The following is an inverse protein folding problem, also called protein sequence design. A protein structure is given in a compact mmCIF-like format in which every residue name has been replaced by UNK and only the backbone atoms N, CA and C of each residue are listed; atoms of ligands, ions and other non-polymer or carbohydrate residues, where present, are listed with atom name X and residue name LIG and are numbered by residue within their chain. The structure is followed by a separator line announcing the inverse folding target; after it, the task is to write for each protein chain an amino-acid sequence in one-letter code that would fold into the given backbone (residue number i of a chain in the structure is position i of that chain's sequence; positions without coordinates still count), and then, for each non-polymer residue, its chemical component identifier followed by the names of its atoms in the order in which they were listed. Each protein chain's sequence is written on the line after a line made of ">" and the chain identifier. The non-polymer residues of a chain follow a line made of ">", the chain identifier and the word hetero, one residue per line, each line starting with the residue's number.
data_IF_253131188567
#
_entry.id   IF_253131188567
#
_cell.length_a   1.000
_cell.length_b   1.000
_cell.length_c   1.000
_cell.angle_alpha   90.00
_cell.angle_beta   90.00
_cell.angle_gamma   90.00
#
_symmetry.space_group_name_H-M   'P 1'
#
loop_
_entity.id
_entity.type
_entity.pdbx_description
1 polymer ?
#
# COMPACT_ATOMS: atom_id res chain seq x y z
N UNK A 1 -24.29 -9.39 -6.54
CA UNK A 1 -24.14 -8.36 -7.60
C UNK A 1 -22.76 -7.47 -6.17
N UNK A 2 -21.93 -6.47 -6.96
CA UNK A 2 -21.07 -6.15 -5.95
C UNK A 2 -21.47 -4.62 -6.81
N UNK A 3 -21.60 -3.69 -5.88
CA UNK A 3 -22.09 -2.34 -5.52
C UNK A 3 -20.41 -1.10 -4.86
N UNK A 4 -20.13 -0.76 -5.37
CA UNK A 4 -18.86 0.38 -4.75
C UNK A 4 -18.96 1.88 -5.24
N UNK A 5 -20.40 2.50 -4.85
CA UNK A 5 -20.76 3.83 -4.91
C UNK A 5 -20.15 4.63 -5.54
N UNK A 6 -18.83 4.64 -4.90
CA UNK A 6 -17.72 5.85 -4.61
C UNK A 6 -16.55 5.66 -5.97
N UNK A 7 -16.43 4.07 -6.67
CA UNK A 7 -15.66 3.72 -7.39
C UNK A 7 -16.98 3.57 -8.76
N UNK A 8 -18.16 4.16 -8.76
CA UNK A 8 -19.26 4.20 -9.63
C UNK A 8 -19.24 2.10 -10.38
N UNK A 9 -18.98 1.52 -9.40
CA UNK A 9 -19.40 0.16 -9.41
C UNK A 9 -20.37 -0.31 -9.16
N UNK A 10 -21.35 -0.84 -10.37
CA UNK A 10 -22.50 -1.71 -10.05
C UNK A 10 -22.40 -2.63 -11.34
N UNK A 11 -21.91 -3.66 -10.56
CA UNK A 11 -21.77 -5.00 -11.87
C UNK A 11 -22.23 -6.51 -11.04
N UNK A 12 -22.81 -6.92 -11.98
CA UNK A 12 -23.14 -8.52 -12.00
C UNK A 12 -21.65 -9.19 -11.52
N UNK A 13 -21.64 -10.14 -10.51
CA UNK A 13 -19.95 -10.94 -10.74
C UNK A 13 -20.28 -12.11 -11.46
N UNK A 14 -20.09 -12.36 -12.35
CA UNK A 14 -19.88 -13.40 -13.46
C UNK A 14 -19.12 -14.92 -12.77
N UNK A 15 -19.78 -15.87 -13.21
CA UNK A 15 -18.75 -17.17 -12.15
C UNK A 15 -17.70 -17.08 -12.95
N UNK A 16 -16.28 -17.85 -12.18
CA UNK A 16 -15.22 -17.87 -12.92
C UNK A 16 -14.51 -18.88 -13.69
N UNK A 17 -15.68 -19.33 -14.73
CA UNK A 17 -15.42 -20.14 -16.02
C UNK A 17 -15.55 -19.13 -16.43
N UNK A 18 -16.22 -17.84 -16.17
CA UNK A 18 -16.46 -16.73 -17.94
C UNK A 18 -15.03 -15.73 -17.42
N UNK A 19 -13.74 -15.93 -16.86
CA UNK A 19 -12.75 -15.34 -16.49
C UNK A 19 -12.93 -13.48 -16.64
N UNK A 20 -13.65 -13.86 -15.24
CA UNK A 20 -13.86 -11.85 -14.65
C UNK A 20 -12.64 -11.11 -14.31
N UNK A 21 -12.41 -10.36 -14.46
CA UNK A 21 -10.98 -9.03 -14.46
C UNK A 21 -11.46 -8.20 -13.50
N UNK A 22 -10.57 -7.40 -12.79
CA UNK A 22 -10.04 -6.25 -11.72
C UNK A 22 -11.06 -6.83 -10.36
N UNK A 23 -11.81 -5.77 -10.07
CA UNK A 23 -12.60 -6.01 -9.54
C UNK A 23 -13.53 -7.17 -8.86
N UNK A 24 -14.17 -7.71 -10.07
CA UNK A 24 -15.55 -8.61 -10.43
C UNK A 24 -14.74 -9.96 -10.26
N UNK A 25 -12.99 -9.77 -10.48
CA UNK A 25 -12.49 -10.97 -10.85
C UNK A 25 -11.81 -11.51 -9.20
N UNK A 26 -11.91 -10.83 -8.63
CA UNK A 26 -11.42 -10.72 -7.13
C UNK A 26 -12.86 -11.51 -6.45
N UNK A 27 -13.73 -10.83 -6.66
CA UNK A 27 -15.08 -11.07 -5.74
C UNK A 27 -15.46 -12.77 -6.36
N UNK A 28 -15.08 -12.87 -7.44
CA UNK A 28 -15.90 -14.11 -8.43
C UNK A 28 -14.96 -15.12 -7.49
N UNK A 29 -13.72 -14.82 -7.62
CA UNK A 29 -12.41 -15.85 -7.05
C UNK A 29 -12.77 -16.50 -5.67
N UNK A 30 -12.86 -15.51 -4.68
CA UNK A 30 -13.20 -15.37 -3.72
C UNK A 30 -14.66 -16.45 -3.02
N UNK A 31 -15.79 -16.01 -3.71
CA UNK A 31 -16.67 -16.69 -4.22
C UNK A 31 -16.57 -18.18 -3.78
N UNK A 32 -16.01 -18.47 -5.30
CA UNK A 32 -15.37 -20.11 -5.53
C UNK A 32 -14.51 -20.85 -4.65
N UNK A 33 -13.60 -19.87 -3.57
CA UNK A 33 -12.85 -20.30 -2.35
C UNK A 33 -13.61 -20.39 -1.57
N UNK A 34 -14.48 -20.03 -1.63
CA UNK A 34 -15.73 -20.16 0.45
C UNK A 34 -16.74 -20.50 -0.28
N UNK A 35 -16.97 -21.75 -1.17
CA UNK A 35 -17.97 -22.24 -1.54
C UNK A 35 -19.65 -21.21 -1.81
N UNK A 36 -19.66 -20.16 -1.97
CA UNK A 36 -20.71 -19.28 -1.79
C UNK A 36 -20.92 -18.98 -3.40
N UNK A 37 -20.54 -19.54 -4.38
CA UNK A 37 -20.25 -18.95 -6.06
C UNK A 37 -22.15 -19.00 -6.31
N UNK A 38 -22.71 -20.29 -5.46
CA UNK A 38 -24.37 -20.57 -5.61
C UNK A 38 -25.26 -19.88 -5.17
N UNK A 39 -24.68 -18.63 -4.44
CA UNK A 39 -25.51 -17.94 -3.29
C UNK A 39 -26.10 -16.64 -3.77
N UNK A 40 -27.41 -15.92 -3.95
CA UNK A 40 -27.61 -14.84 -4.31
C UNK A 40 -27.20 -13.93 -3.27
N UNK A 41 -26.23 -12.68 -3.74
CA UNK A 41 -25.18 -11.98 -2.65
C UNK A 41 -25.63 -11.09 -3.40
N UNK A 42 -25.98 -9.73 -2.49
CA UNK A 42 -25.45 -7.98 -2.73
C UNK A 42 -24.43 -7.87 -2.00
N UNK A 43 -22.79 -7.40 -2.25
CA UNK A 43 -22.05 -6.82 -1.70
C UNK A 43 -21.94 -5.35 -1.87
N UNK A 44 -22.39 -4.71 -1.02
CA UNK A 44 -21.80 -2.73 -1.19
C UNK A 44 -20.36 -2.98 -0.02
N UNK A 45 -19.67 -1.89 -0.64
CA UNK A 45 -18.46 -1.39 -0.33
C UNK A 45 -18.21 -0.23 -0.45
N UNK A 46 -17.51 0.51 0.69
CA UNK A 46 -17.42 2.28 1.05
C UNK A 46 -16.24 2.03 1.28
N UNK A 47 -15.20 2.40 0.17
CA UNK A 47 -13.94 2.38 0.74
C UNK A 47 -13.77 3.34 0.81
N UNK A 48 -12.69 3.80 1.87
CA UNK A 48 -12.69 5.56 2.06
C UNK A 48 -11.25 5.62 1.55
N UNK A 49 -10.76 5.02 1.03
CA UNK A 49 -9.30 5.15 0.63
C UNK A 49 -9.51 4.99 -1.00
N UNK A 50 -8.63 5.91 -1.35
CA UNK A 50 -8.66 6.23 -2.86
C UNK A 50 -8.27 5.48 -3.73
N UNK A 51 -8.77 5.13 -4.87
CA UNK A 51 -8.61 4.14 -5.81
C UNK A 51 -7.02 3.84 -6.36
N UNK A 52 -6.20 2.94 -6.69
CA UNK A 52 -5.34 3.32 -7.47
C UNK A 52 -3.95 4.82 -7.15
N UNK A 53 -4.17 4.77 -5.98
CA UNK A 53 -2.95 5.86 -5.39
C UNK A 53 -1.84 5.18 -4.73
N UNK A 54 -1.44 3.76 -4.51
CA UNK A 54 -0.50 2.87 -3.94
C UNK A 54 -0.50 2.98 -2.51
N UNK A 55 -1.92 2.74 -1.78
CA UNK A 55 -2.64 3.15 -0.37
C UNK A 55 -2.87 1.67 -0.19
N UNK A 56 -2.98 0.52 -0.68
CA UNK A 56 -3.49 -0.96 -0.94
C UNK A 56 -4.55 -0.91 -0.99
N UNK A 57 -5.65 -0.34 -1.35
CA UNK A 57 -6.96 -0.19 -1.73
C UNK A 57 -7.80 -1.50 -2.27
N UNK A 58 -7.03 -2.12 -3.08
CA UNK A 58 -7.45 -3.80 -3.72
C UNK A 58 -7.26 -4.73 -3.00
N UNK A 59 -6.00 -5.01 -1.83
CA UNK A 59 -6.31 -5.70 -0.71
C UNK A 59 -6.88 -4.72 0.25
N UNK A 60 -7.07 -4.09 0.51
CA UNK A 60 -7.95 -3.46 1.86
C UNK A 60 -9.18 -4.03 1.23
N UNK A 61 -9.72 -3.95 0.50
CA UNK A 61 -11.11 -4.33 -0.27
C UNK A 61 -11.53 -5.65 -0.05
N UNK A 62 -10.30 -6.43 -0.79
CA UNK A 62 -10.24 -8.15 -0.65
C UNK A 62 -10.79 -8.69 1.31
N UNK A 63 -9.66 -7.97 1.76
CA UNK A 63 -9.74 -8.73 3.21
C UNK A 63 -11.50 -8.17 3.84
N UNK A 64 -11.65 -6.97 3.89
CA UNK A 64 -12.91 -6.23 4.17
C UNK A 64 -14.13 -7.44 3.48
N UNK A 65 -14.06 -7.64 2.21
CA UNK A 65 -15.05 -8.76 1.80
C UNK A 65 -15.60 -10.04 2.36
N UNK A 66 -13.80 -10.63 2.39
CA UNK A 66 -13.47 -12.06 3.00
C UNK A 66 -13.90 -12.06 4.61
N UNK A 67 -13.97 -11.01 5.44
CA UNK A 67 -13.99 -10.79 6.83
C UNK A 67 -16.14 -10.58 7.09
N UNK A 68 -16.25 -9.76 5.53
CA UNK A 68 -17.94 -9.49 5.91
C UNK A 68 -18.23 -10.88 5.45
N UNK A 69 -17.97 -11.56 4.58
CA UNK A 69 -18.09 -13.42 4.14
C UNK A 69 -18.13 -14.38 5.46
N UNK A 70 -17.04 -14.02 6.45
CA UNK A 70 -16.78 -14.73 6.99
C UNK A 70 -17.26 -14.96 7.90
N UNK A 71 -17.94 -13.44 8.57
CA UNK A 71 -18.61 -13.37 9.72
C UNK A 71 -20.35 -13.37 9.15
N UNK A 72 -20.94 -13.42 8.11
CA UNK A 72 -22.29 -13.83 7.55
C UNK A 72 -22.60 -14.96 7.82
N UNK A 73 -21.52 -15.78 7.19
CA UNK A 73 -21.82 -17.29 6.64
C UNK A 73 -21.21 -17.90 7.42
N UNK A 74 -20.62 -17.29 8.84
CA UNK A 74 -20.13 -18.10 10.28
C UNK A 74 -18.92 -19.11 9.92
N UNK A 75 -18.49 -18.81 8.98
CA UNK A 75 -16.93 -19.14 8.77
C UNK A 75 -16.07 -19.37 9.34
N UNK A 76 -15.77 -19.08 10.32
CA UNK A 76 -14.66 -18.55 11.69
C UNK A 76 -13.36 -18.64 10.99
N UNK A 77 -13.34 -17.78 9.72
CA UNK A 77 -11.65 -18.29 9.46
C UNK A 77 -10.54 -16.92 10.42
N UNK A 78 -9.51 -17.79 10.72
CA UNK A 78 -8.40 -17.08 11.08
C UNK A 78 -7.59 -16.16 10.35
N UNK A 79 -6.97 -15.26 10.42
CA UNK A 79 -6.23 -14.21 10.38
C UNK A 79 -5.15 -14.80 9.04
N UNK A 80 -4.46 -15.69 9.26
CA UNK A 80 -3.83 -16.37 8.50
C UNK A 80 -4.70 -16.81 7.20
N UNK A 81 -5.92 -17.26 7.10
CA UNK A 81 -6.81 -18.19 6.16
C UNK A 81 -7.06 -16.73 5.72
N UNK A 82 -7.91 -15.72 5.90
CA UNK A 82 -7.79 -14.12 5.83
C UNK A 82 -6.90 -13.96 4.68
N UNK A 83 -5.77 -13.50 5.36
CA UNK A 83 -4.24 -13.36 4.76
C UNK A 83 -4.08 -13.99 3.10
N UNK A 84 -4.13 -15.31 3.32
CA UNK A 84 -4.16 -15.90 1.91
C UNK A 84 -4.82 -16.04 1.21
N UNK A 85 -5.89 -15.75 1.48
CA UNK A 85 -7.09 -15.73 0.01
C UNK A 85 -7.19 -14.34 -0.01
N UNK A 86 -6.57 -13.25 0.56
CA UNK A 86 -6.33 -11.96 0.05
C UNK A 86 -5.25 -11.82 -0.83
N UNK A 87 -3.89 -12.63 -0.56
CA UNK A 87 -2.95 -12.87 -1.27
C UNK A 87 -3.61 -13.59 -2.80
N UNK A 88 -4.35 -14.75 -2.70
CA UNK A 88 -4.77 -15.20 -4.04
C UNK A 88 -5.36 -14.09 -5.02
N UNK A 89 -6.13 -13.75 -4.45
CA UNK A 89 -6.88 -12.10 -4.91
C UNK A 89 -5.63 -11.15 -5.43
N UNK A 90 -5.01 -10.65 -4.65
CA UNK A 90 -3.78 -9.95 -5.14
C UNK A 90 -2.83 -10.70 -6.70
N UNK A 91 -2.41 -12.25 -6.43
CA UNK A 91 -2.03 -13.14 -7.55
C UNK A 91 -2.87 -12.52 -8.91
N UNK A 92 -4.07 -12.99 -8.61
CA UNK A 92 -4.87 -12.60 -10.10
C UNK A 92 -5.39 -11.71 -10.51
N UNK A 93 -4.73 -10.32 -9.79
CA UNK A 93 -5.17 -8.87 -10.66
C UNK A 93 -3.92 -8.33 -11.11
N UNK A 94 -2.67 -8.54 -9.94
CA UNK A 94 -1.21 -8.30 -10.44
C UNK A 94 -0.21 -9.51 -10.81
N UNK A 95 -0.29 -10.77 -10.55
CA UNK A 95 0.35 -11.91 -10.96
C UNK A 95 1.20 -12.12 -10.11
N UNK A 96 2.51 -10.86 -10.09
CA UNK A 96 3.71 -11.21 -8.95
C UNK A 96 3.52 -10.10 -8.15
N UNK A 97 2.18 -9.99 -6.89
CA UNK A 97 2.76 -9.05 -5.77
C UNK A 97 3.60 -9.58 -4.68
N UNK A 98 3.94 -8.72 -4.31
CA UNK A 98 4.91 -8.59 -2.62
C UNK A 98 4.29 -9.82 -1.71
N UNK A 99 3.02 -9.27 -1.41
CA UNK A 99 2.11 -10.00 -0.07
C UNK A 99 2.41 -8.81 0.73
N UNK A 100 2.66 -7.83 0.73
CA UNK A 100 2.48 -7.00 2.19
C UNK A 100 1.31 -6.05 2.03
N UNK A 101 0.51 -6.07 0.93
CA UNK A 101 -0.82 -4.72 0.84
C UNK A 101 -1.64 -6.07 1.92
N UNK A 102 -1.66 -6.72 1.41
CA UNK A 102 -2.50 -8.15 2.03
C UNK A 102 -2.30 -8.23 3.53
N UNK A 103 -0.97 -8.63 3.75
CA UNK A 103 -0.62 -8.96 5.42
C UNK A 103 -0.81 -7.78 6.00
N UNK A 104 -0.63 -6.32 5.54
CA UNK A 104 -0.64 -5.11 6.17
C UNK A 104 -2.53 -4.97 6.63
N UNK A 105 -2.99 -5.02 5.42
CA UNK A 105 -4.71 -5.41 5.29
C UNK A 105 -5.83 -6.11 6.24
N UNK A 106 -4.80 -7.40 6.30
CA UNK A 106 -5.20 -8.26 7.29
C UNK A 106 -5.05 -8.14 8.86
N UNK A 107 -4.11 -7.98 9.57
CA UNK A 107 -3.15 -7.51 10.70
C UNK A 107 -3.71 -6.03 11.24
N UNK A 108 -3.52 -5.28 10.19
CA UNK A 108 -3.68 -3.64 11.06
C UNK A 108 -2.90 -3.07 11.60
N UNK A 109 -1.55 -3.17 12.06
CA UNK A 109 -0.80 -2.86 12.41
C UNK A 109 1.01 -2.93 11.60
N UNK A 110 1.92 -1.80 12.22
CA UNK A 110 2.64 -1.48 11.95
C UNK A 110 4.15 -2.48 11.65
N UNK A 111 4.56 -2.99 10.23
CA UNK A 111 5.33 -4.11 9.70
C UNK A 111 6.54 -3.91 9.49
N UNK A 112 7.46 -4.67 10.06
CA UNK A 112 8.59 -5.04 9.23
C UNK A 112 7.99 -6.11 8.24
N UNK A 113 8.29 -6.28 7.22
CA UNK A 113 7.94 -7.15 5.59
C UNK A 113 9.41 -7.61 5.27
N UNK A 114 9.39 -8.62 5.26
CA UNK A 114 10.36 -9.22 4.41
C UNK A 114 10.29 -10.71 3.84
N UNK A 115 10.71 -10.42 2.08
CA UNK A 115 10.13 -11.85 1.40
C UNK A 115 11.90 -12.34 0.51
N UNK A 116 12.27 -12.97 1.13
CA UNK A 116 13.17 -13.64 0.99
C UNK A 116 12.98 -15.11 0.67
N UNK A 117 12.03 -15.42 -0.67
CA UNK A 117 11.40 -16.82 -0.94
C UNK A 117 10.09 -17.15 -0.13
N UNK A 118 9.84 -16.81 1.14
CA UNK A 118 8.87 -17.02 1.64
C UNK A 118 8.54 -15.19 2.34
N UNK A 119 7.23 -14.94 2.68
CA UNK A 119 6.70 -13.84 3.08
C UNK A 119 7.12 -13.71 4.33
N UNK A 120 7.89 -12.66 5.31
CA UNK A 120 7.33 -12.86 7.16
C UNK A 120 7.60 -11.85 7.40
N UNK A 121 7.01 -11.44 8.02
CA UNK A 121 6.18 -10.36 9.13
C UNK A 121 6.83 -10.41 10.31
N UNK A 122 7.11 -8.83 11.01
CA UNK A 122 7.15 -8.57 12.40
C UNK A 122 6.25 -7.41 13.03
N UNK A 123 5.59 -7.37 13.77
CA UNK A 123 4.68 -6.00 14.48
C UNK A 123 5.86 -4.84 14.70
N UNK A 124 5.78 -4.03 14.54
CA UNK A 124 6.95 -2.92 14.90
C UNK A 124 5.53 -1.83 15.36
N UNK A 125 6.01 -1.34 16.74
CA UNK A 125 5.72 -0.42 17.74
C UNK A 125 6.48 0.67 17.43
N UNK A 126 5.76 2.19 17.54
CA UNK A 126 6.49 3.65 17.77
C UNK A 126 6.74 3.31 19.15
N UNK A 127 8.04 4.32 19.77
CA UNK A 127 8.17 4.14 21.01
C UNK A 127 6.83 5.65 21.43
N UNK A 128 6.29 6.32 20.84
CA UNK A 128 5.19 7.28 20.68
C UNK A 128 4.12 7.49 19.87
N UNK A 129 3.15 8.00 20.23
CA UNK A 129 2.93 8.55 18.61
C UNK A 129 3.38 9.45 17.79
N UNK A 130 3.13 9.57 16.78
CA UNK A 130 4.03 10.37 15.75
C UNK A 130 2.93 10.62 14.30
N UNK A 131 2.82 11.44 14.67
CA UNK A 131 1.71 12.15 13.41
C UNK A 131 2.89 12.06 11.47
N UNK A 132 1.68 11.47 10.35
CA UNK A 132 1.74 11.10 9.13
C UNK A 132 1.06 11.71 8.40
N UNK A 133 1.61 12.49 7.46
CA UNK A 133 0.42 13.27 6.78
C UNK A 133 1.01 11.97 4.93
N UNK A 134 -0.46 12.22 4.28
CA UNK A 134 -0.15 11.58 3.37
C UNK A 134 -0.53 12.91 2.50
N UNK A 135 0.06 12.74 0.76
CA UNK A 135 -0.48 13.96 -0.18
C UNK A 135 -0.49 12.71 -0.89
N UNK A 136 -1.30 12.88 -2.05
CA UNK A 136 -2.42 12.05 -3.06
C UNK A 136 -1.50 12.87 -4.41
N UNK A 137 -1.04 12.10 -5.17
CA UNK A 137 -0.61 13.14 -6.54
C UNK A 137 -1.33 13.48 -7.31
N UNK A 138 -2.65 12.53 -7.78
CA UNK A 138 -3.99 12.69 -8.46
C UNK A 138 -3.31 11.68 -9.90
N UNK A 139 -2.32 11.19 -9.67
CA UNK A 139 -1.61 10.09 -11.38
C UNK A 139 -2.16 8.60 -10.29
N UNK A 140 -2.57 7.89 -10.98
CA UNK A 140 -2.77 6.40 -10.44
C UNK A 140 -1.26 5.65 -10.49
N UNK A 141 -1.29 5.11 -9.46
CA UNK A 141 0.21 4.50 -9.60
C UNK A 141 0.24 3.28 -10.46
N UNK A 142 1.40 3.13 -11.26
CA UNK A 142 1.54 2.64 -12.59
C UNK A 142 2.15 1.05 -12.00
N UNK A 143 2.08 0.71 -11.09
CA UNK A 143 2.86 -0.26 -10.19
C UNK A 143 3.62 -1.85 -11.27
N UNK A 144 2.50 -2.07 -11.93
CA UNK A 144 3.17 -3.38 -12.99
C UNK A 144 3.92 -2.96 -13.92
N UNK A 145 4.01 -1.12 -14.84
CA UNK A 145 4.80 -0.91 -15.36
C UNK A 145 6.05 -0.57 -14.46
N UNK A 146 6.02 0.41 -13.51
CA UNK A 146 6.90 0.37 -13.01
C UNK A 146 8.02 -0.57 -12.34
N UNK A 147 7.65 -1.57 -11.78
CA UNK A 147 8.25 -2.52 -11.40
C UNK A 147 8.82 -3.33 -12.60
N UNK A 148 7.72 -3.02 -14.10
CA UNK A 148 8.80 -3.72 -14.89
C UNK A 148 9.85 -3.16 -15.05
N UNK A 149 9.79 -1.84 -15.38
CA UNK A 149 10.85 -1.05 -15.69
C UNK A 149 12.16 -1.44 -15.10
N UNK A 150 12.27 -1.27 -14.01
CA UNK A 150 13.13 -1.51 -12.48
C UNK A 150 14.12 -2.55 -13.27
N UNK A 151 12.91 -3.96 -12.96
CA UNK A 151 13.44 -5.45 -13.83
C UNK A 151 14.45 -5.44 -14.71
N UNK A 152 13.45 -5.10 -15.96
CA UNK A 152 13.89 -4.30 -16.95
C UNK A 152 16.08 -3.87 -17.11
N UNK A 153 16.03 -3.04 -15.70
CA UNK A 153 17.41 -2.01 -15.70
C UNK A 153 18.09 -2.69 -15.04
N UNK A 154 17.43 -3.55 -13.66
CA UNK A 154 18.20 -4.67 -13.17
C UNK A 154 18.77 -5.63 -14.15
N UNK A 155 17.77 -6.11 -14.85
CA UNK A 155 18.46 -7.55 -15.42
C UNK A 155 19.75 -7.01 -16.48
N UNK A 156 19.84 -5.71 -17.12
CA UNK A 156 21.22 -5.20 -17.70
C UNK A 156 22.23 -4.98 -16.99
N UNK A 157 22.02 -4.48 -15.40
CA UNK A 157 23.40 -4.15 -14.79
C UNK A 157 22.58 -5.08 -13.13
N UNK A 158 22.67 -6.04 -12.92
CA UNK A 158 22.69 -6.48 -11.92
C UNK A 158 23.07 -6.04 -10.93
N UNK A 159 24.57 -6.09 -10.71
CA UNK A 159 25.34 -5.43 -9.37
C UNK A 159 25.10 -4.33 -9.25
N UNK A 160 24.73 -3.23 -9.65
CA UNK A 160 24.70 -1.77 -9.56
C UNK A 160 22.83 -1.89 -8.78
N UNK A 161 21.95 -2.52 -9.55
CA UNK A 161 20.80 -2.42 -8.68
C UNK A 161 20.75 -3.65 -7.55
N UNK A 162 21.68 -4.45 -7.25
CA UNK A 162 21.47 -5.22 -6.25
C UNK A 162 21.79 -3.99 -4.97
N UNK A 163 22.92 -3.22 -4.96
CA UNK A 163 23.69 -2.79 -4.39
C UNK A 163 22.74 -1.57 -3.75
N UNK A 164 21.83 -0.77 -4.55
CA UNK A 164 20.36 0.01 -4.16
C UNK A 164 19.52 -0.74 -3.49
N UNK A 165 19.15 -1.74 -3.48
CA UNK A 165 17.89 -2.94 -2.79
C UNK A 165 18.52 -3.02 -1.49
N UNK A 166 20.01 -3.46 -1.60
CA UNK A 166 20.31 -3.76 -0.13
C UNK A 166 20.32 -2.62 0.77
N UNK A 167 21.02 -1.21 -0.14
CA UNK A 167 20.69 -0.10 0.89
C UNK A 167 19.49 0.35 1.32
N UNK A 168 18.71 0.17 0.46
CA UNK A 168 17.30 0.19 0.69
C UNK A 168 17.06 -0.63 1.77
N UNK A 169 17.04 -2.07 1.62
CA UNK A 169 16.94 -2.74 2.85
C UNK A 169 17.76 -2.48 4.30
N UNK A 170 18.92 -1.88 4.25
CA UNK A 170 19.88 -1.74 5.23
C UNK A 170 18.89 -0.33 6.00
N UNK A 171 18.49 0.78 5.17
CA UNK A 171 17.78 1.98 5.89
C UNK A 171 16.60 1.76 6.42
N UNK A 172 15.78 0.49 5.59
CA UNK A 172 14.43 -0.06 6.59
C UNK A 172 14.74 -0.31 7.64
N UNK A 173 15.71 -1.03 7.69
CA UNK A 173 15.91 -1.89 9.11
C UNK A 173 16.59 -0.62 9.86
N UNK A 174 17.39 0.20 9.76
CA UNK A 174 17.66 1.28 10.66
C UNK A 174 16.23 2.10 10.90
N UNK A 175 15.55 2.39 9.85
CA UNK A 175 13.85 2.78 10.08
C UNK A 175 13.27 2.49 11.13
N UNK A 176 13.43 0.92 10.62
CA UNK A 176 12.46 0.13 12.08
C UNK A 176 13.32 -0.10 13.58
N UNK A 177 14.41 0.44 13.55
CA UNK A 177 15.24 0.58 15.51
C UNK A 177 14.56 1.86 15.72
N UNK A 178 15.08 3.21 14.76
CA UNK A 178 14.61 4.47 14.91
C UNK A 178 13.11 5.12 15.39
N UNK A 179 12.65 4.01 14.41
CA UNK A 179 10.72 3.88 15.07
C UNK A 179 10.35 3.41 16.47
N UNK A 180 11.19 2.28 16.40
CA UNK A 180 11.42 1.51 18.09
C UNK A 180 11.33 2.18 19.16
N UNK A 181 12.94 3.61 18.88
CA UNK A 181 13.55 4.27 19.39
C UNK A 181 12.98 5.43 20.21
N UNK A 182 11.64 5.61 19.24
CA UNK A 182 11.36 7.26 18.91
C UNK A 182 12.40 8.21 18.38
N UNK A 183 13.47 7.70 17.46
CA UNK A 183 14.56 8.44 17.40
C UNK A 183 14.00 9.19 15.83
N UNK A 184 12.84 10.00 15.82
CA UNK A 184 12.26 10.58 14.63
C UNK A 184 12.77 11.32 13.93
N UNK A 185 13.94 12.29 14.09
CA UNK A 185 14.73 13.03 13.54
C UNK A 185 15.66 11.66 12.19
N UNK A 186 16.07 11.20 13.75
CA UNK A 186 17.08 10.26 12.56
C UNK A 186 15.87 8.84 10.90
N UNK A 187 15.01 8.88 11.77
CA UNK A 187 13.95 7.91 10.83
C UNK A 187 13.79 8.78 9.40
N UNK A 188 13.46 10.20 9.93
CA UNK A 188 13.23 11.34 8.77
C UNK A 188 14.60 11.59 7.83
N UNK A 189 15.67 11.35 8.46
CA UNK A 189 16.35 11.49 7.25
C UNK A 189 17.14 9.90 6.75
N UNK A 190 16.58 8.98 7.37
CA UNK A 190 16.72 7.63 6.56
C UNK A 190 15.84 7.35 5.74
N UNK A 191 14.51 8.27 6.36
CA UNK A 191 13.28 8.34 4.70
C UNK A 191 14.17 9.72 3.79
N UNK A 192 14.25 10.48 3.89
CA UNK A 192 15.16 11.09 2.83
C UNK A 192 15.81 10.50 2.06
N UNK A 193 16.96 9.41 2.50
CA UNK A 193 17.76 8.52 1.77
C UNK A 193 17.01 7.68 0.87
N UNK A 194 16.20 7.06 1.83
CA UNK A 194 15.85 5.94 0.67
C UNK A 194 14.80 6.71 -0.16
N UNK A 195 13.96 7.89 -0.36
CA UNK A 195 13.61 8.48 -1.63
C UNK A 195 15.07 9.01 -2.19
N UNK A 196 15.99 9.45 -2.21
CA UNK A 196 17.07 9.30 -2.99
C UNK A 196 17.68 7.84 -4.03
N UNK A 197 17.06 6.73 -3.44
CA UNK A 197 17.64 5.41 -4.09
C UNK A 197 16.20 5.64 -5.11
N UNK A 198 14.72 5.59 -4.62
CA UNK A 198 13.75 5.66 -5.69
C UNK A 198 13.83 6.31 -6.39
N UNK A 199 14.42 7.49 -6.45
CA UNK A 199 14.79 8.63 -7.12
C UNK A 199 15.55 7.80 -8.84
N UNK A 200 16.68 7.34 -7.72
CA UNK A 200 17.90 6.12 -8.74
C UNK A 200 17.18 4.98 -9.61
N UNK A 201 16.29 4.41 -9.12
CA UNK A 201 15.36 3.71 -9.69
C UNK A 201 14.45 4.20 -10.57
N UNK A 202 14.14 5.17 -10.65
CA UNK A 202 13.35 6.23 -11.48
C UNK A 202 11.50 5.66 -11.67
N UNK A 203 11.45 5.64 -10.47
CA UNK A 203 10.09 5.32 -9.66
C UNK A 203 9.35 6.75 -9.30
N UNK A 204 9.89 7.58 -8.85
CA UNK A 204 9.42 8.74 -8.54
C UNK A 204 8.89 10.12 -9.74
N UNK A 205 7.78 10.74 -9.56
CA UNK A 205 7.08 11.38 -10.77
C UNK A 205 7.48 12.89 -10.03
N UNK A 206 7.40 13.51 -11.27
CA UNK A 206 7.40 15.49 -10.82
C UNK A 206 6.32 15.42 -9.93
N UNK A 207 4.92 15.08 -9.83
CA UNK A 207 4.23 15.10 -8.76
C UNK A 207 4.43 14.64 -7.49
N UNK A 208 5.32 13.44 -7.23
CA UNK A 208 5.22 13.04 -6.25
C UNK A 208 6.57 13.97 -5.83
N UNK A 209 7.53 14.04 -6.53
CA UNK A 209 8.87 15.18 -6.00
C UNK A 209 8.60 16.44 -5.17
N UNK A 210 7.56 17.46 -5.95
CA UNK A 210 6.99 18.24 -5.34
C UNK A 210 5.84 18.25 -4.30
N UNK A 211 5.15 16.99 -3.80
CA UNK A 211 4.57 17.14 -2.97
C UNK A 211 5.57 16.50 -1.60
N UNK A 212 6.80 15.43 -2.11
CA UNK A 212 7.84 15.89 -0.74
C UNK A 212 9.02 16.63 -0.52
N UNK A 213 8.86 17.58 -1.17
CA UNK A 213 8.94 19.07 -1.29
C UNK A 213 8.43 19.96 -0.76
N UNK A 214 7.14 19.75 -0.77
CA UNK A 214 6.35 20.70 0.03
C UNK A 214 6.34 20.35 1.49
N UNK A 215 6.03 19.08 1.91
CA UNK A 215 6.22 17.94 3.16
C UNK A 215 7.98 18.88 4.09
N UNK A 216 8.60 18.72 3.38
CA UNK A 216 10.31 18.62 4.00
C UNK A 216 10.34 20.25 4.63
N UNK A 217 9.64 21.55 3.45
CA UNK A 217 9.49 22.70 3.19
C UNK A 217 8.88 23.04 4.78
N UNK A 218 7.69 22.40 4.96
CA UNK A 218 6.48 22.64 5.84
C UNK A 218 6.74 21.96 7.56
N UNK A 219 7.94 21.23 7.68
CA UNK A 219 8.04 20.64 8.95
C UNK A 219 8.47 19.02 8.64
N UNK A 220 7.74 18.28 7.56
CA UNK A 220 8.24 17.31 8.12
C UNK A 220 9.71 16.94 7.70
N UNK A 221 9.87 16.09 9.07
CA UNK A 221 11.69 15.70 9.11
C UNK A 221 11.76 14.55 7.95
N UNK A 222 11.15 13.72 7.34
CA UNK A 222 11.67 12.87 6.16
C UNK A 222 10.08 12.57 5.20
N UNK A 223 10.44 12.82 4.34
CA UNK A 223 9.16 12.79 3.12
C UNK A 223 9.48 11.35 2.05
N UNK A 224 8.87 10.71 1.63
CA UNK A 224 9.46 9.89 0.48
C UNK A 224 8.16 9.13 -0.35
N UNK A 225 7.94 8.71 -1.22
CA UNK A 225 7.05 8.03 -2.02
C UNK A 225 6.63 6.90 -1.21
N UNK A 226 5.70 6.14 -1.68
CA UNK A 226 4.58 5.33 -0.92
C UNK A 226 4.34 4.22 -1.97
N UNK A 227 4.39 3.23 -1.88
CA UNK A 227 3.63 2.16 -2.79
C UNK A 227 5.15 1.73 -3.97
N UNK A 228 4.60 1.07 -5.03
CA UNK A 228 5.41 0.94 -6.11
C UNK A 228 6.13 2.67 -7.21
N UNK A 229 5.36 3.33 -6.97
CA UNK A 229 5.78 4.55 -7.55
C UNK A 229 5.22 4.52 -8.86
N UNK A 230 6.08 5.69 -9.84
CA UNK A 230 5.16 5.94 -10.97
C UNK A 230 3.81 6.69 -10.56
N UNK A 231 3.46 7.20 -10.08
CA UNK A 231 2.73 7.81 -9.11
C UNK A 231 1.92 7.16 -7.81
N UNK A 232 0.61 8.35 -7.28
CA UNK A 232 0.42 7.53 -6.21
C UNK A 232 0.62 8.42 -5.46
N UNK A 233 1.04 7.95 -3.89
CA UNK A 233 1.38 8.78 -2.63
C UNK A 233 2.34 8.97 -2.18
N UNK A 234 2.62 10.44 -0.76
CA UNK A 234 4.10 10.46 -0.40
C UNK A 234 3.60 10.51 0.95
N UNK A 235 4.26 9.68 2.12
CA UNK A 235 3.94 9.74 3.58
C UNK A 235 5.35 10.47 4.16
N UNK A 236 4.96 11.37 4.86
CA UNK A 236 5.69 12.61 5.54
C UNK A 236 5.66 12.69 7.06
N UNK A 237 7.13 11.92 7.59
CA UNK A 237 7.06 12.27 9.36
C UNK A 237 6.90 13.66 9.72
N UNK A 238 5.78 13.48 10.04
CA UNK A 238 5.35 15.56 11.40
C UNK A 238 6.01 14.68 12.83
N UNK A 239 7.02 14.49 13.53
CA UNK A 239 6.71 15.13 15.03
C UNK A 239 5.80 15.65 15.66
N UNK A 240 6.41 16.94 15.36
CA UNK A 240 5.52 18.47 15.70
C UNK A 240 3.97 18.39 14.90
N UNK A 241 3.60 17.90 14.43
CA UNK A 241 2.21 17.35 13.72
C UNK A 241 2.32 17.89 12.52
N UNK A 242 1.15 17.72 11.66
CA UNK A 242 0.87 17.69 10.45
C UNK A 242 0.14 18.25 9.59
N UNK A 243 -0.69 19.01 10.63
CA UNK A 243 -1.53 20.58 9.65
C UNK A 243 -0.84 21.40 9.06
N UNK A 244 0.57 21.71 9.27
CA UNK A 244 0.64 22.36 8.31
C UNK A 244 0.79 22.19 6.96
N UNK A 245 1.94 21.08 6.94
CA UNK A 245 2.25 20.34 6.26
C UNK A 245 0.69 19.79 4.86
N UNK A 246 -0.36 18.93 5.55
CA UNK A 246 -1.37 18.94 5.08
C UNK A 246 -2.17 20.38 3.91
N UNK A 247 -2.22 20.84 5.13
CA UNK A 247 -3.06 22.27 4.82
C UNK A 247 -1.60 23.09 3.09
N UNK A 248 -0.53 22.82 3.30
CA UNK A 248 0.17 23.25 2.43
C UNK A 248 0.16 22.09 1.09
N UNK A 249 -0.25 21.25 1.41
CA UNK A 249 -0.45 20.37 0.24
C UNK A 249 -1.34 20.20 -0.50
N UNK A 250 -2.62 20.55 0.12
CA UNK A 250 -4.11 21.36 0.01
C UNK A 250 -4.50 22.31 -0.51
N UNK A 251 -3.35 23.20 -0.40
CA UNK A 251 -3.13 24.63 -0.91
C UNK A 251 -2.58 24.90 -1.92
N UNK A 252 -1.66 23.67 -2.62
CA UNK A 252 -1.15 23.58 -3.84
C UNK A 252 -1.78 22.39 -5.07
N UNK A 253 -3.25 22.49 -4.31
CA UNK A 253 -3.77 21.47 -5.30
C UNK A 253 -3.84 20.16 -5.26
N UNK A 254 -3.36 19.63 -4.45
CA UNK A 254 -3.13 18.11 -4.00
C UNK A 254 -4.20 17.93 -3.00
N UNK A 255 -4.53 16.40 -3.01
CA UNK A 255 -5.53 16.23 -1.82
C UNK A 255 -4.13 15.21 -0.35
N UNK A 256 -4.85 15.86 0.49
CA UNK A 256 -4.07 15.39 1.53
C UNK A 256 -4.76 15.04 2.86
N UNK A 257 -4.09 14.06 3.79
CA UNK A 257 -4.83 13.79 4.73
C UNK A 257 -3.69 13.49 6.03
N UNK A 258 -3.71 13.48 7.05
CA UNK A 258 -3.18 13.47 7.99
C UNK A 258 -3.86 11.81 8.87
N UNK A 259 -2.90 11.03 9.96
CA UNK A 259 -3.00 10.13 11.55
C UNK A 259 -1.99 10.10 11.65
N UNK A 260 -2.31 9.76 13.26
CA UNK A 260 -1.42 9.36 13.91
C UNK A 260 -1.27 7.82 13.92
N UNK A 261 0.60 7.21 14.02
CA UNK A 261 0.80 6.58 14.07
C UNK A 261 0.98 5.85 15.45
N UNK A 262 0.47 5.11 16.13
CA UNK A 262 0.36 4.72 17.53
C UNK A 262 0.35 3.14 18.04
#
# INVERSE_FOLDING_TARGET
>A
VLLIPRWGIEQRVPPMSENPQGVTGILALLLERLDLASRSLTIEAFPNVPRAMGLGGSSALAVAVIRALSNHFKLDLSDERVNELAFECERAVHGTPSGVDNTIATYGSTLLFENKGAPSFQEVHPARSVSIAIGISGKESLTATTVAQVRKAWERQPERYERIFDQIGDLTRAGTEALQDGAYQELGELMNLCQGYLNALQVSTPELEELIHIARRRGAVGAKLTGGGGGGSVIALCPDGADDVVEAMQNSGFEALAFDLA
#
